data_IF_176294306386
#
_entry.id   IF_176294306386
#
_cell.length_a   1.000
_cell.length_b   1.000
_cell.length_c   1.000
_cell.angle_alpha   90.00
_cell.angle_beta   90.00
_cell.angle_gamma   90.00
#
_symmetry.space_group_name_H-M   'P 1'
#
loop_
_entity.id
_entity.type
_entity.pdbx_description
1 polymer ?
#
# COMPACT_ATOMS: atom_id res chain seq x y z
N UNK A 1 24.71 18.32 37.52
CA UNK A 1 25.79 18.64 35.92
C UNK A 1 25.49 17.31 35.15
N UNK A 2 25.19 17.32 33.93
CA UNK A 2 23.86 16.80 33.53
C UNK A 2 24.13 15.24 32.75
N UNK A 3 23.18 14.76 32.47
CA UNK A 3 22.36 15.32 31.11
C UNK A 3 20.34 14.49 31.36
N UNK A 4 19.89 15.31 30.34
CA UNK A 4 18.37 15.50 30.74
C UNK A 4 17.76 15.31 29.11
N UNK A 5 17.50 13.80 28.60
CA UNK A 5 16.75 13.31 27.97
C UNK A 5 16.25 11.61 28.49
N UNK A 6 15.05 11.77 28.64
CA UNK A 6 13.73 11.80 28.46
C UNK A 6 12.63 12.00 29.07
N UNK A 7 11.97 12.60 28.87
CA UNK A 7 10.37 12.58 29.91
C UNK A 7 9.50 13.08 28.41
N UNK A 8 8.97 12.03 28.87
CA UNK A 8 7.73 12.06 28.00
C UNK A 8 6.72 13.17 27.80
N UNK A 9 6.66 13.94 26.47
CA UNK A 9 6.04 15.25 26.45
C UNK A 9 4.60 14.86 26.52
N UNK A 10 3.70 15.40 27.19
CA UNK A 10 2.01 15.40 26.82
C UNK A 10 1.69 16.46 26.20
N UNK A 11 1.74 16.29 25.00
CA UNK A 11 0.94 17.18 24.26
C UNK A 11 -0.65 17.25 24.21
N UNK A 12 -1.01 18.28 24.73
CA UNK A 12 -2.38 19.06 24.87
C UNK A 12 -3.53 18.64 23.82
N UNK A 13 -4.23 17.44 24.00
CA UNK A 13 -5.46 17.05 23.75
C UNK A 13 -5.84 17.78 22.65
N UNK A 14 -5.14 17.77 21.43
CA UNK A 14 -5.74 17.84 20.33
C UNK A 14 -5.07 16.71 19.64
N UNK A 15 -6.35 16.38 18.40
CA UNK A 15 -5.99 15.25 17.38
C UNK A 15 -4.74 16.11 16.33
N UNK A 16 -3.95 16.03 16.60
CA UNK A 16 -2.63 16.13 15.25
C UNK A 16 -3.39 15.18 14.22
N UNK A 17 -3.54 16.30 13.11
CA UNK A 17 -3.66 15.60 11.80
C UNK A 17 -2.55 14.66 11.24
N UNK A 18 -3.37 13.48 10.57
CA UNK A 18 -2.01 12.61 9.67
C UNK A 18 -0.98 13.17 8.84
N UNK A 19 -0.09 14.64 9.46
CA UNK A 19 1.13 14.58 8.68
C UNK A 19 1.60 13.50 8.11
N UNK A 20 1.99 13.39 6.78
CA UNK A 20 2.94 11.71 6.42
C UNK A 20 3.94 11.70 7.31
N UNK A 21 3.54 10.48 7.86
CA UNK A 21 4.72 9.60 8.29
C UNK A 21 5.41 8.75 7.19
N UNK A 22 6.66 9.18 7.41
CA UNK A 22 7.78 8.47 6.72
C UNK A 22 7.02 6.76 6.47
N UNK A 23 7.44 6.19 5.69
CA UNK A 23 7.15 4.57 5.75
C UNK A 23 6.95 3.95 6.22
N UNK A 24 8.66 4.09 6.96
CA UNK A 24 9.35 3.47 7.95
C UNK A 24 8.34 3.57 9.27
N UNK A 25 8.13 4.88 9.50
CA UNK A 25 7.33 4.65 10.65
C UNK A 25 5.64 4.20 10.88
N UNK A 26 5.08 4.32 9.82
CA UNK A 26 4.32 3.33 9.07
C UNK A 26 4.24 1.88 9.57
N UNK A 27 5.21 1.64 8.79
CA UNK A 27 5.37 -0.19 9.08
C UNK A 27 5.41 -0.44 9.88
N UNK A 28 6.39 0.48 11.42
CA UNK A 28 6.45 -0.06 12.86
C UNK A 28 5.51 -0.14 13.47
N UNK A 29 4.45 1.58 13.22
CA UNK A 29 2.86 1.13 13.52
C UNK A 29 2.29 -0.23 13.35
N UNK A 30 2.08 -0.67 11.85
CA UNK A 30 0.91 -1.76 11.26
C UNK A 30 1.68 -2.68 12.26
N UNK A 31 3.01 -3.37 12.61
CA UNK A 31 3.73 -4.10 13.18
C UNK A 31 3.10 -4.04 15.15
N UNK A 32 3.52 -2.73 15.68
CA UNK A 32 3.38 -2.63 16.92
C UNK A 32 1.89 -3.17 17.32
N UNK A 33 0.60 -2.35 16.60
CA UNK A 33 -0.65 -2.45 16.29
C UNK A 33 -1.51 -3.84 16.07
N UNK A 34 -1.18 -4.67 15.26
CA UNK A 34 -1.50 -6.11 14.93
C UNK A 34 -0.39 -6.93 15.92
N UNK A 35 0.61 -7.07 16.16
CA UNK A 35 1.32 -8.18 16.52
C UNK A 35 1.93 -8.88 15.52
N UNK A 36 1.92 -8.64 14.51
CA UNK A 36 2.14 -9.38 13.13
C UNK A 36 2.91 -8.89 12.21
N UNK A 37 3.57 -9.46 11.44
CA UNK A 37 4.45 -9.37 10.38
C UNK A 37 3.84 -9.92 8.91
N UNK A 38 2.70 -10.36 9.17
CA UNK A 38 1.44 -10.80 7.83
C UNK A 38 0.94 -9.95 7.06
N UNK A 39 1.44 -9.62 5.51
CA UNK A 39 1.30 -9.24 4.77
C UNK A 39 -0.01 -9.95 4.04
N UNK A 40 -0.86 -9.46 3.36
CA UNK A 40 -2.08 -10.20 2.65
C UNK A 40 -2.25 -9.67 1.40
N UNK A 41 -1.89 -10.80 0.24
CA UNK A 41 -2.03 -10.15 -1.12
C UNK A 41 -3.53 -9.75 -1.73
N UNK A 42 -4.05 -8.73 -2.11
CA UNK A 42 -5.37 -8.45 -3.08
C UNK A 42 -5.56 -8.62 -4.67
N UNK A 43 -5.63 -9.93 -4.53
CA UNK A 43 -4.91 -11.01 -6.15
C UNK A 43 -6.38 -11.39 -6.93
N UNK A 44 -7.42 -9.97 -7.32
CA UNK A 44 -8.99 -10.36 -7.37
C UNK A 44 -9.01 -11.45 -9.10
N UNK A 45 -8.59 -12.54 -8.57
CA UNK A 45 -8.54 -13.98 -9.67
C UNK A 45 -10.80 -14.14 -9.77
N UNK A 46 -11.47 -13.24 -10.98
CA UNK A 46 -13.10 -13.89 -11.17
C UNK A 46 -12.93 -14.95 -11.16
N UNK A 47 -12.00 -16.23 -11.72
CA UNK A 47 -12.14 -17.97 -11.68
C UNK A 47 -12.39 -18.20 -10.28
N UNK A 48 -11.74 -17.94 -9.28
CA UNK A 48 -11.81 -18.19 -8.15
C UNK A 48 -12.76 -17.69 -7.17
N UNK A 49 -14.34 -16.39 -7.76
CA UNK A 49 -14.96 -16.16 -6.98
C UNK A 49 -15.75 -16.87 -6.28
N UNK A 50 -16.75 -16.94 -5.69
CA UNK A 50 -18.05 -17.01 -5.23
C UNK A 50 -18.79 -17.35 -5.59
N UNK A 51 -19.33 -18.28 -6.29
CA UNK A 51 -20.95 -17.94 -7.54
C UNK A 51 -22.05 -17.16 -6.72
N UNK A 52 -22.07 -16.71 -5.84
CA UNK A 52 -22.44 -15.33 -5.30
C UNK A 52 -22.11 -14.04 -5.67
N UNK A 53 -20.87 -13.58 -6.11
CA UNK A 53 -20.22 -12.57 -6.32
C UNK A 53 -19.75 -12.16 -7.87
N UNK A 54 -20.34 -13.56 -8.74
CA UNK A 54 -19.69 -13.36 -10.14
C UNK A 54 -21.15 -12.68 -10.70
N UNK A 55 -22.40 -12.45 -10.78
CA UNK A 55 -22.81 -11.60 -10.91
C UNK A 55 -23.20 -10.48 -10.53
N UNK A 56 -22.46 -9.93 -9.27
CA UNK A 56 -22.48 -8.78 -8.80
C UNK A 56 -22.20 -7.35 -9.56
N UNK A 57 -23.02 -6.74 -9.43
CA UNK A 57 -21.97 -5.34 -9.73
C UNK A 57 -20.71 -5.23 -8.61
N UNK A 58 -20.05 -4.28 -9.00
CA UNK A 58 -18.80 -4.08 -8.75
C UNK A 58 -18.09 -5.54 -7.61
N UNK A 59 -18.37 -6.66 -8.47
CA UNK A 59 -17.85 -7.54 -7.87
C UNK A 59 -16.44 -7.55 -6.98
N UNK A 60 -15.37 -7.08 -7.78
CA UNK A 60 -13.64 -7.00 -7.69
C UNK A 60 -13.82 -6.43 -6.38
N UNK A 61 -14.31 -5.08 -6.16
CA UNK A 61 -14.09 -4.48 -5.25
C UNK A 61 -14.98 -5.06 -3.96
N UNK A 62 -15.88 -5.64 -4.07
CA UNK A 62 -16.63 -6.76 -2.85
C UNK A 62 -15.38 -7.24 -2.37
N UNK A 63 -15.41 -8.59 -3.44
CA UNK A 63 -14.61 -9.31 -3.05
C UNK A 63 -13.40 -8.86 -1.75
N UNK A 64 -12.64 -8.04 -2.95
CA UNK A 64 -11.22 -7.24 -1.76
C UNK A 64 -11.82 -6.63 -0.81
N UNK A 65 -12.28 -5.86 -0.91
CA UNK A 65 -12.95 -5.21 0.51
C UNK A 65 -13.79 -5.98 1.77
N UNK A 66 -14.27 -7.57 0.93
CA UNK A 66 -14.57 -8.08 2.53
C UNK A 66 -13.21 -9.03 2.58
N UNK A 67 -12.12 -9.57 2.03
CA UNK A 67 -11.21 -9.44 2.74
C UNK A 67 -10.24 -8.99 3.74
N UNK A 68 -10.49 -7.45 3.28
CA UNK A 68 -9.71 -6.60 3.95
C UNK A 68 -10.28 -6.61 5.33
N UNK A 69 -12.00 -6.74 5.09
CA UNK A 69 -12.78 -6.23 6.74
C UNK A 69 -12.49 -7.17 7.62
N UNK A 70 -12.68 -8.52 6.84
CA UNK A 70 -12.16 -9.93 7.36
C UNK A 70 -10.96 -10.03 8.36
N UNK A 71 -9.72 -9.32 7.94
CA UNK A 71 -8.51 -9.86 8.09
C UNK A 71 -7.72 -8.56 8.35
N UNK A 72 -7.86 -7.35 8.28
CA UNK A 72 -7.73 -5.73 8.93
C UNK A 72 -7.10 -6.13 10.50
N UNK A 73 -7.59 -6.91 11.38
CA UNK A 73 -7.15 -6.92 12.67
C UNK A 73 -5.53 -7.67 12.89
N UNK A 74 -5.56 -8.60 12.33
CA UNK A 74 -4.51 -9.67 12.11
C UNK A 74 -3.41 -9.49 10.99
N UNK A 75 -3.27 -8.17 10.12
CA UNK A 75 -2.21 -7.92 9.20
C UNK A 75 -1.39 -6.90 9.75
N UNK A 76 -0.56 -6.51 8.93
CA UNK A 76 0.42 -5.63 9.08
C UNK A 76 0.66 -4.60 7.81
N UNK A 77 -0.21 -5.19 6.78
CA UNK A 77 -0.17 -4.67 5.22
C UNK A 77 -1.36 -5.49 4.47
N UNK A 78 -1.76 -4.43 3.59
CA UNK A 78 -2.27 -5.20 2.39
C UNK A 78 -1.36 -4.63 1.16
N UNK A 79 -1.08 -5.63 0.38
CA UNK A 79 -0.75 -5.71 -0.95
C UNK A 79 -1.56 -5.92 -2.75
N UNK A 80 -2.31 -5.02 -2.83
CA UNK A 80 -2.56 -5.25 -4.22
C UNK A 80 -1.66 -5.21 -5.20
N UNK A 81 -2.10 -6.39 -6.09
CA UNK A 81 -1.62 -6.58 -7.03
C UNK A 81 -1.95 -5.62 -8.32
N UNK A 82 -1.43 -4.74 -8.78
CA UNK A 82 -2.08 -3.52 -9.82
C UNK A 82 -2.41 -4.46 -11.25
N UNK A 83 -1.55 -5.97 -11.61
CA UNK A 83 -2.44 -6.30 -12.93
C UNK A 83 -3.70 -7.22 -13.66
N UNK A 84 -4.10 -7.44 -11.84
CA UNK A 84 -5.19 -8.06 -11.39
C UNK A 84 -6.42 -7.53 -11.81
N UNK A 85 -6.21 -5.88 -11.40
CA UNK A 85 -7.27 -4.68 -12.19
C UNK A 85 -7.47 -4.43 -13.09
N UNK A 86 -6.30 -4.04 -13.51
CA UNK A 86 -6.05 -3.52 -14.93
C UNK A 86 -6.20 -4.17 -15.98
N UNK A 87 -6.27 -5.51 -15.93
CA UNK A 87 -6.46 -7.15 -16.70
C UNK A 87 -8.05 -6.91 -17.05
N UNK A 88 -8.57 -6.14 -15.97
CA UNK A 88 -10.11 -6.26 -15.75
C UNK A 88 -10.45 -5.08 -16.39
N UNK A 89 -9.98 -4.42 -16.00
CA UNK A 89 -10.69 -2.75 -16.55
C UNK A 89 -11.21 -2.40 -15.06
N UNK A 90 -10.68 -2.67 -14.23
CA UNK A 90 -11.17 -2.04 -12.34
C UNK A 90 -10.31 -1.27 -11.81
N UNK A 91 -9.79 -0.45 -12.61
CA UNK A 91 -8.41 0.64 -11.76
C UNK A 91 -9.27 1.42 -10.81
N UNK A 92 -10.40 1.79 -10.91
CA UNK A 92 -11.65 1.82 -10.68
C UNK A 92 -12.05 1.38 -9.20
N UNK A 93 -12.18 0.79 -9.23
CA UNK A 93 -12.26 -0.63 -7.72
C UNK A 93 -10.62 -0.29 -6.94
N UNK A 94 -9.98 -0.54 -7.49
CA UNK A 94 -8.27 -0.53 -7.06
C UNK A 94 -8.52 0.86 -6.34
N UNK A 95 -8.37 2.27 -7.14
CA UNK A 95 -8.48 3.66 -6.56
C UNK A 95 -9.53 3.60 -4.81
N UNK A 96 -10.62 2.91 -5.49
CA UNK A 96 -12.09 2.93 -4.07
C UNK A 96 -11.47 2.01 -2.93
N UNK A 97 -10.88 0.71 -3.28
CA UNK A 97 -10.44 -0.27 -2.34
C UNK A 97 -9.04 0.43 -1.25
N UNK A 98 -8.14 0.98 -2.16
CA UNK A 98 -6.65 1.61 -1.66
C UNK A 98 -7.48 3.22 -0.70
N UNK A 99 -7.98 3.97 -1.12
CA UNK A 99 -8.88 4.77 -0.46
C UNK A 99 -9.86 4.27 0.89
N UNK A 100 -10.65 3.25 0.86
CA UNK A 100 -11.07 2.00 2.04
C UNK A 100 -10.26 1.60 2.97
N UNK A 101 -8.99 1.32 2.83
CA UNK A 101 -8.02 0.33 3.23
C UNK A 101 -7.77 2.04 4.07
N UNK A 102 -7.18 3.04 3.47
CA UNK A 102 -6.54 4.12 4.58
C UNK A 102 -7.30 5.00 5.09
N UNK A 103 -8.74 4.95 4.69
CA UNK A 103 -9.86 5.78 5.65
C UNK A 103 -10.04 4.86 6.89
N UNK A 104 -10.49 3.65 6.69
CA UNK A 104 -11.26 2.79 7.53
C UNK A 104 -10.52 2.00 8.24
N UNK A 105 -8.64 1.66 7.75
CA UNK A 105 -7.97 0.86 8.86
C UNK A 105 -6.44 2.00 8.24
N UNK A 106 -6.43 3.11 8.98
CA UNK A 106 -5.36 4.17 8.74
C UNK A 106 -3.83 3.07 9.35
N UNK A 107 -4.01 2.11 10.46
CA UNK A 107 -2.83 1.45 10.86
C UNK A 107 -2.08 0.97 9.98
N UNK A 108 -3.08 -0.10 9.43
CA UNK A 108 -2.97 -1.05 8.05
C UNK A 108 -1.61 -0.50 6.79
N UNK A 109 -0.10 -1.16 6.74
CA UNK A 109 0.36 -0.91 5.59
C UNK A 109 -0.22 -1.10 3.86
N UNK A 110 -0.39 -0.30 3.06
CA UNK A 110 -1.02 -0.18 1.36
C UNK A 110 0.37 -0.11 0.96
N UNK A 111 0.85 -1.65 0.64
CA UNK A 111 1.95 -1.58 -0.59
C UNK A 111 1.45 -1.91 -2.08
N UNK A 112 1.56 -0.68 -2.83
CA UNK A 112 1.33 -1.00 -4.45
C UNK A 112 2.37 -1.76 -4.93
N UNK A 113 1.74 -3.20 -5.56
CA UNK A 113 2.53 -4.19 -5.92
C UNK A 113 2.63 -4.01 -7.48
N UNK A 114 3.05 -3.04 -8.44
CA UNK A 114 3.05 -2.46 -9.43
C UNK A 114 4.36 -2.77 -10.54
N UNK A 115 5.47 -3.20 -9.73
CA UNK A 115 6.59 -3.85 -10.12
C UNK A 115 7.45 -2.65 -11.67
N UNK A 116 6.69 -1.75 -11.46
CA UNK A 116 7.05 -0.06 -12.34
C UNK A 116 8.71 -0.23 -12.64
N UNK A 117 9.18 -0.09 -13.97
CA UNK A 117 10.71 -0.39 -14.38
C UNK A 117 10.63 0.70 -15.37
N UNK A 118 10.98 2.19 -15.61
CA UNK A 118 10.80 2.60 -16.95
C UNK A 118 12.20 3.96 -16.44
N UNK A 119 12.11 4.64 -17.30
CA UNK A 119 13.15 5.92 -17.34
C UNK A 119 11.73 7.42 -17.45
N UNK A 120 13.20 8.32 -16.58
CA UNK A 120 12.74 9.61 -17.14
C UNK A 120 11.43 10.26 -16.88
N UNK A 121 10.69 10.52 -17.77
CA UNK A 121 9.20 10.88 -17.62
C UNK A 121 8.63 9.81 -17.48
N UNK A 122 8.52 9.27 -17.61
CA UNK A 122 7.35 7.73 -17.68
C UNK A 122 7.21 7.13 -15.98
N UNK A 123 8.99 7.21 -15.40
CA UNK A 123 9.06 6.66 -14.18
C UNK A 123 8.39 7.56 -12.96
N UNK A 124 8.32 9.41 -13.75
CA UNK A 124 7.76 10.06 -12.70
C UNK A 124 6.27 9.83 -12.72
N UNK A 125 5.55 9.94 -14.02
CA UNK A 125 3.89 9.25 -13.68
C UNK A 125 4.03 7.66 -13.45
N UNK A 126 4.72 6.87 -13.15
CA UNK A 126 4.63 5.72 -12.16
C UNK A 126 4.37 5.94 -10.80
N UNK A 127 5.56 6.57 -10.76
CA UNK A 127 5.48 7.52 -9.02
C UNK A 127 4.51 8.24 -8.67
N UNK A 128 3.76 9.39 -9.61
CA UNK A 128 2.45 9.68 -9.25
C UNK A 128 1.49 9.02 -9.31
N UNK A 129 1.30 7.43 -10.11
CA UNK A 129 0.17 6.81 -10.05
C UNK A 129 0.22 5.91 -9.03
N UNK A 130 1.46 5.65 -7.98
CA UNK A 130 1.66 4.68 -6.84
C UNK A 130 1.21 5.38 -5.56
N UNK A 131 1.92 6.90 -5.59
CA UNK A 131 1.79 7.31 -3.95
C UNK A 131 0.49 8.51 -3.94
N UNK A 132 0.37 9.21 -5.42
CA UNK A 132 -1.12 9.95 -5.77
C UNK A 132 -2.11 9.35 -6.02
N UNK A 133 -2.07 8.80 -7.05
CA UNK A 133 -3.42 8.29 -7.41
C UNK A 133 -3.68 6.40 -6.20
N UNK A 134 -2.93 5.96 -6.33
CA UNK A 134 -3.66 5.17 -5.29
C UNK A 134 -2.93 5.42 -3.74
N UNK A 135 -2.21 6.34 -3.45
CA UNK A 135 -2.09 6.88 -2.18
C UNK A 135 -0.91 5.39 -1.49
N UNK A 136 -0.42 5.02 -1.88
CA UNK A 136 0.05 4.03 -1.39
C UNK A 136 0.97 4.43 -0.45
N UNK A 137 1.61 3.68 0.84
CA UNK A 137 2.56 3.79 1.75
C UNK A 137 3.90 3.19 0.73
N UNK A 138 3.85 2.19 -0.21
CA UNK A 138 4.98 1.54 -0.72
C UNK A 138 4.65 1.32 -2.28
N UNK A 139 5.92 1.23 -3.11
CA UNK A 139 5.38 0.52 -4.23
C UNK A 139 6.80 -0.31 -4.27
N UNK A 140 6.24 -1.52 -5.56
CA UNK A 140 7.37 -2.59 -5.98
C UNK A 140 7.59 -1.77 -7.04
N UNK A 141 9.13 -1.43 -7.21
CA UNK A 141 9.83 -1.56 -8.57
C UNK A 141 10.93 -2.19 -9.24
N UNK A 142 10.83 -2.84 -10.63
CA UNK A 142 12.07 -3.29 -11.35
C UNK A 142 13.16 -2.50 -11.53
N UNK A 143 14.55 -2.73 -10.84
CA UNK A 143 15.75 -1.93 -11.14
C UNK A 143 16.41 -2.11 -12.36
N UNK A 144 15.69 -3.05 -13.36
CA UNK A 144 16.17 -3.78 -14.40
C UNK A 144 17.12 -2.53 -15.01
N UNK A 145 16.72 -1.33 -15.22
CA UNK A 145 17.25 -0.08 -16.00
C UNK A 145 18.33 0.86 -15.26
N UNK A 146 18.20 0.43 -14.32
CA UNK A 146 19.65 0.65 -13.69
C UNK A 146 18.90 2.00 -12.75
N UNK A 147 19.51 2.82 -12.02
CA UNK A 147 19.24 3.08 -10.82
C UNK A 147 18.13 4.82 -11.35
N UNK A 148 18.17 5.04 -12.60
CA UNK A 148 17.25 6.25 -13.15
C UNK A 148 15.80 5.52 -13.30
N UNK A 149 15.45 4.41 -13.35
CA UNK A 149 14.00 3.80 -13.18
C UNK A 149 13.92 3.60 -11.78
N UNK A 150 14.62 3.54 -10.77
CA UNK A 150 13.86 4.14 -9.18
C UNK A 150 14.03 5.25 -8.94
N UNK A 151 14.63 6.12 -8.80
CA UNK A 151 14.85 7.73 -8.61
C UNK A 151 13.48 8.35 -8.56
N UNK A 152 12.81 8.43 -9.76
CA UNK A 152 11.23 9.16 -9.35
C UNK A 152 10.84 8.91 -8.46
N UNK A 153 10.90 7.62 -8.18
CA UNK A 153 10.11 6.96 -7.18
C UNK A 153 10.60 7.62 -5.47
N UNK A 154 11.79 7.93 -5.43
CA UNK A 154 12.23 8.64 -4.27
C UNK A 154 12.13 10.10 -3.71
N UNK A 155 11.35 10.71 -5.04
CA UNK A 155 10.95 12.01 -4.87
C UNK A 155 9.41 11.74 -4.28
N UNK A 156 9.45 10.88 -3.27
CA UNK A 156 7.70 10.65 -3.14
C UNK A 156 8.08 10.29 -1.31
N UNK A 157 7.36 10.74 -0.27
CA UNK A 157 7.61 10.34 1.07
C UNK A 157 7.00 8.68 1.29
N UNK A 158 7.40 7.92 0.35
CA UNK A 158 7.01 6.33 0.25
C UNK A 158 8.18 5.25 0.56
N UNK A 159 7.78 4.34 0.78
CA UNK A 159 8.58 3.62 0.48
C UNK A 159 9.15 2.90 -0.72
N UNK A 160 9.98 1.94 -1.35
CA UNK A 160 10.34 1.42 -2.42
C UNK A 160 11.00 0.18 -2.64
N UNK A 161 10.38 -1.03 -2.63
CA UNK A 161 10.49 -2.44 -2.72
C UNK A 161 11.29 -2.79 -3.55
N UNK A 162 12.62 -2.78 -3.98
CA UNK A 162 13.16 -3.43 -5.47
C UNK A 162 13.26 -4.86 -5.62
N UNK A 163 12.94 -5.27 -6.98
CA UNK A 163 13.14 -6.67 -7.26
C UNK A 163 14.09 -7.20 -6.70
N UNK A 164 14.93 -8.12 -6.27
CA UNK A 164 16.32 -8.52 -6.61
C UNK A 164 16.04 -10.29 -6.79
N UNK A 165 15.59 -10.75 -6.08
CA UNK A 165 15.34 -12.36 -5.56
C UNK A 165 13.80 -12.28 -5.68
N UNK A 166 13.46 -13.14 -7.20
CA UNK A 166 11.74 -13.66 -7.01
C UNK A 166 11.90 -15.09 -6.88
N UNK A 167 10.74 -16.23 -6.71
CA UNK A 167 10.26 -17.60 -6.12
C UNK A 167 10.03 -18.19 -7.13
N UNK A 168 10.30 -17.84 -8.66
CA UNK A 168 10.09 -18.41 -9.40
C UNK A 168 11.21 -19.68 -9.97
#
# INVERSE_FOLDING_TARGET
MPDGRDLPRRLDGRVVPATARGFHDQLRRSWDVSGSLLCVGLDPDRARFPTTLDAAPDAVFRFCREIVDATADLVCAFKPQIAYFAGQREEDALERLCTYVRETYPDVTLVLDAKRGDIGSTAEHYAREAFGRYGAHAVTVNPYLGTDSVLPFFAHDGGVIALCRTSN
#
